data_IF_984909993802
#
_entry.id   IF_984909993802
#
_cell.length_a   1.000
_cell.length_b   1.000
_cell.length_c   1.000
_cell.angle_alpha   90.00
_cell.angle_beta   90.00
_cell.angle_gamma   90.00
#
_symmetry.space_group_name_H-M   'P 1'
#
loop_
_entity.id
_entity.type
_entity.pdbx_description
1 polymer ?
#
# COMPACT_ATOMS: atom_id res chain seq x y z
N UNK A 1 -3.10 4.43 9.77
CA UNK A 1 -2.81 2.60 9.76
C UNK A 1 -1.46 2.09 9.17
N UNK A 2 -0.99 2.79 8.11
CA UNK A 2 0.28 1.88 7.59
C UNK A 2 1.74 1.89 8.76
N UNK A 3 1.86 2.82 9.47
CA UNK A 3 2.73 2.55 10.54
C UNK A 3 2.34 1.75 11.67
N UNK A 4 1.20 1.53 11.68
CA UNK A 4 1.23 0.11 12.81
C UNK A 4 1.64 -1.21 12.52
N UNK A 5 1.63 -1.20 11.20
CA UNK A 5 1.96 -2.44 10.78
C UNK A 5 3.12 -2.66 10.08
N UNK A 6 3.83 -1.92 10.04
CA UNK A 6 5.12 -2.11 9.31
C UNK A 6 6.21 -1.71 10.99
N UNK A 7 5.37 -1.09 12.15
CA UNK A 7 5.70 -1.07 13.48
C UNK A 7 5.64 -2.21 14.20
N UNK A 8 4.05 -3.20 13.65
CA UNK A 8 4.00 -4.40 14.17
C UNK A 8 5.73 -5.50 14.38
N UNK A 9 5.70 -5.68 12.61
CA UNK A 9 6.49 -6.09 12.52
C UNK A 9 7.94 -6.25 13.09
N UNK A 10 8.68 -4.51 12.91
CA UNK A 10 9.85 -4.17 13.43
C UNK A 10 9.66 -4.08 15.23
N UNK A 11 8.48 -3.96 15.80
CA UNK A 11 8.35 -4.22 17.26
C UNK A 11 8.78 -5.44 17.76
N UNK A 12 8.39 -6.28 16.69
CA UNK A 12 8.45 -7.85 17.46
C UNK A 12 9.80 -8.54 16.69
N UNK A 13 10.45 -7.80 15.68
CA UNK A 13 11.75 -8.11 15.74
C UNK A 13 12.36 -7.52 16.57
N UNK A 14 12.23 -6.61 17.06
CA UNK A 14 12.95 -5.85 18.11
C UNK A 14 13.08 -5.99 19.48
N UNK A 15 12.12 -6.40 19.79
CA UNK A 15 11.46 -7.65 21.07
C UNK A 15 12.30 -8.97 21.01
N UNK A 16 12.50 -9.61 20.07
CA UNK A 16 13.11 -10.91 19.71
C UNK A 16 14.56 -10.73 19.74
N UNK A 17 14.97 -9.62 19.22
CA UNK A 17 16.78 -9.57 18.95
C UNK A 17 16.75 -8.97 20.61
N UNK A 18 16.13 -8.26 21.38
CA UNK A 18 16.48 -8.14 22.81
C UNK A 18 16.42 -9.27 23.60
N UNK A 19 15.38 -10.10 23.47
CA UNK A 19 15.41 -11.03 24.31
C UNK A 19 16.41 -12.01 24.15
N UNK A 20 16.82 -12.63 22.75
CA UNK A 20 17.98 -12.98 22.07
C UNK A 20 19.14 -12.38 22.99
N UNK A 21 19.01 -11.02 22.68
CA UNK A 21 20.50 -10.31 24.32
C UNK A 21 20.74 -10.95 25.34
N UNK A 22 19.14 -10.67 25.42
CA UNK A 22 19.48 -10.86 26.91
C UNK A 22 19.45 -12.41 27.42
N UNK A 23 19.32 -13.31 26.66
CA UNK A 23 19.16 -15.11 26.64
C UNK A 23 20.36 -15.21 26.85
N UNK A 24 21.74 -14.73 25.58
CA UNK A 24 23.19 -14.19 25.20
C UNK A 24 23.51 -13.96 26.70
N UNK A 25 23.13 -13.16 27.58
CA UNK A 25 23.43 -12.25 28.37
C UNK A 25 23.52 -13.42 29.90
N UNK A 26 22.33 -14.27 29.53
CA UNK A 26 22.25 -14.83 30.92
C UNK A 26 22.98 -16.18 30.58
N UNK A 27 23.17 -17.00 29.54
CA UNK A 27 23.87 -18.10 29.13
C UNK A 27 25.54 -17.91 29.81
N UNK A 28 25.89 -16.78 29.40
CA UNK A 28 27.47 -16.42 29.86
C UNK A 28 27.55 -15.81 30.91
N UNK A 29 26.73 -15.44 31.58
CA UNK A 29 27.18 -14.63 33.07
C UNK A 29 26.32 -15.14 33.70
N UNK A 30 25.05 -15.28 33.85
CA UNK A 30 24.48 -15.57 35.11
C UNK A 30 24.17 -17.24 35.26
N UNK A 31 23.82 -17.83 34.57
CA UNK A 31 23.66 -19.21 34.18
C UNK A 31 22.20 -19.29 35.18
N UNK A 32 21.42 -18.24 34.75
CA UNK A 32 20.03 -19.02 35.57
C UNK A 32 19.22 -19.86 34.73
N UNK A 33 19.02 -21.04 35.55
CA UNK A 33 17.86 -21.97 34.98
C UNK A 33 17.57 -22.05 35.53
N UNK A 34 16.04 -21.48 35.00
CA UNK A 34 14.48 -22.13 36.32
C UNK A 34 14.30 -23.69 36.01
N UNK A 35 13.77 -24.05 34.83
CA UNK A 35 13.23 -25.35 34.62
C UNK A 35 14.84 -26.80 34.12
N UNK A 36 14.75 -27.66 34.57
CA UNK A 36 16.46 -28.81 34.20
C UNK A 36 14.83 -29.66 33.50
N UNK A 37 15.33 -29.89 32.84
CA UNK A 37 15.11 -31.15 31.26
C UNK A 37 16.09 -32.10 31.23
N UNK A 38 15.54 -33.81 31.56
CA UNK A 38 15.85 -34.74 30.69
C UNK A 38 16.19 -34.59 29.93
N UNK A 39 17.24 -35.54 29.28
CA UNK A 39 17.87 -36.06 28.05
C UNK A 39 16.78 -36.46 26.79
N UNK A 40 16.03 -37.52 27.44
CA UNK A 40 14.42 -37.79 26.56
C UNK A 40 13.57 -36.67 26.63
N UNK A 41 13.26 -35.92 27.71
CA UNK A 41 12.52 -34.61 27.24
C UNK A 41 12.95 -33.53 26.48
N UNK A 42 14.26 -33.51 26.21
CA UNK A 42 15.06 -32.65 25.13
C UNK A 42 14.94 -33.57 24.14
N UNK A 43 14.79 -34.41 23.64
CA UNK A 43 14.80 -35.31 22.65
C UNK A 43 13.33 -34.93 21.79
N UNK A 44 12.33 -35.40 22.95
CA UNK A 44 10.95 -35.19 22.37
C UNK A 44 10.58 -33.36 22.11
N UNK A 45 11.08 -32.51 23.10
CA UNK A 45 10.60 -31.39 22.76
C UNK A 45 11.46 -31.19 21.37
N UNK A 46 12.48 -31.27 21.12
CA UNK A 46 13.54 -30.44 19.89
C UNK A 46 12.87 -31.28 18.85
N UNK A 47 12.72 -32.43 18.69
CA UNK A 47 12.16 -33.13 17.79
C UNK A 47 10.83 -32.86 17.63
N UNK A 48 9.66 -32.79 18.49
CA UNK A 48 8.33 -32.34 18.28
C UNK A 48 8.34 -30.70 17.33
N UNK A 49 8.82 -30.09 17.82
CA UNK A 49 9.11 -28.31 17.45
C UNK A 49 9.32 -28.52 16.65
N UNK A 50 10.49 -28.77 15.97
CA UNK A 50 10.73 -28.98 14.51
C UNK A 50 9.56 -29.73 13.36
N UNK A 51 8.67 -30.39 13.96
CA UNK A 51 7.97 -31.15 13.42
C UNK A 51 6.58 -30.45 12.98
N UNK A 52 6.36 -29.50 14.26
CA UNK A 52 5.27 -28.65 14.37
C UNK A 52 5.18 -27.53 13.45
N UNK A 53 6.78 -26.96 13.23
CA UNK A 53 7.01 -25.94 12.56
C UNK A 53 6.84 -26.48 11.23
N UNK A 54 7.55 -27.80 10.56
CA UNK A 54 7.48 -27.75 9.77
C UNK A 54 5.91 -27.95 8.88
N UNK A 55 5.15 -28.49 9.80
CA UNK A 55 3.92 -28.77 9.14
C UNK A 55 3.19 -27.41 9.16
N UNK A 56 3.41 -26.55 10.04
CA UNK A 56 2.27 -25.20 10.14
C UNK A 56 3.18 -24.38 9.07
N UNK A 57 4.72 -24.27 8.44
CA UNK A 57 5.52 -23.48 7.59
C UNK A 57 4.44 -24.22 5.85
N UNK A 58 4.33 -25.64 6.24
CA UNK A 58 3.72 -26.27 4.58
C UNK A 58 1.89 -25.94 4.77
N UNK A 59 1.44 -25.73 5.82
CA UNK A 59 0.07 -25.27 5.74
C UNK A 59 -0.21 -23.73 5.50
N UNK A 60 0.85 -22.80 5.82
CA UNK A 60 1.02 -21.54 5.51
C UNK A 60 1.14 -20.97 4.36
N UNK A 61 1.90 -22.26 3.35
CA UNK A 61 2.44 -21.65 2.35
C UNK A 61 1.44 -22.15 1.49
N UNK A 62 0.53 -23.36 1.31
CA UNK A 62 -0.42 -23.96 0.73
C UNK A 62 -1.49 -22.62 0.76
N UNK A 63 -2.14 -22.35 2.18
CA UNK A 63 -3.27 -21.75 2.43
C UNK A 63 -2.90 -19.84 1.83
N UNK A 64 -1.73 -19.71 2.02
CA UNK A 64 -1.27 -18.13 0.93
C UNK A 64 -1.14 -18.71 -0.45
N UNK A 65 -0.96 -19.64 -1.30
CA UNK A 65 -1.07 -19.85 -2.53
C UNK A 65 -2.45 -19.83 -3.53
N UNK A 66 -3.39 -20.42 -2.35
CA UNK A 66 -4.74 -19.79 -2.97
C UNK A 66 -5.01 -19.22 -2.60
N UNK A 67 -5.14 -18.28 -1.38
CA UNK A 67 -5.25 -16.71 -1.25
C UNK A 67 -4.58 -15.60 -2.25
N UNK A 68 -3.73 -16.14 -2.75
CA UNK A 68 -2.72 -15.30 -3.85
C UNK A 68 -3.54 -15.19 -5.06
N UNK A 69 -3.99 -16.49 -5.40
CA UNK A 69 -4.27 -17.12 -6.79
C UNK A 69 -6.03 -16.13 -6.42
N UNK A 70 -6.44 -16.17 -5.68
CA UNK A 70 -8.00 -15.46 -5.49
C UNK A 70 -7.86 -14.07 -5.49
N UNK A 71 -6.66 -13.26 -4.52
CA UNK A 71 -6.94 -11.99 -4.83
C UNK A 71 -6.50 -11.44 -6.07
N UNK A 72 -5.75 -12.01 -6.65
CA UNK A 72 -5.20 -12.06 -8.17
C UNK A 72 -6.37 -12.03 -9.28
N UNK A 73 -7.06 -13.06 -9.11
CA UNK A 73 -8.32 -13.12 -10.00
C UNK A 73 -9.60 -12.19 -9.67
N UNK A 74 -9.30 -11.88 -8.71
CA UNK A 74 -10.25 -10.36 -8.16
C UNK A 74 -9.65 -9.31 -8.85
N UNK A 75 -8.64 -9.13 -8.82
CA UNK A 75 -8.02 -7.27 -9.97
C UNK A 75 -7.70 -7.91 -10.87
N UNK A 76 -7.85 -8.82 -11.66
CA UNK A 76 -7.95 -9.42 -12.89
C UNK A 76 -9.04 -9.34 -13.31
N UNK A 77 -10.56 -9.63 -12.17
CA UNK A 77 -12.36 -9.61 -12.86
C UNK A 77 -12.37 -8.53 -12.94
N UNK A 78 -11.74 -7.30 -11.58
CA UNK A 78 -12.38 -5.52 -11.40
C UNK A 78 -11.19 -4.98 -11.65
N UNK A 79 -10.88 -4.50 -12.37
CA UNK A 79 -9.79 -3.21 -12.23
C UNK A 79 -9.71 -2.08 -11.72
N UNK A 80 -11.04 -2.04 -11.11
CA UNK A 80 -10.86 -1.21 -10.22
C UNK A 80 -10.87 -1.31 -8.88
N UNK A 81 -10.37 -2.25 -8.41
CA UNK A 81 -9.41 -2.85 -7.03
C UNK A 81 -7.98 -3.05 -7.27
N UNK A 82 -7.80 -3.01 -8.57
CA UNK A 82 -5.92 -3.83 -9.02
C UNK A 82 -5.21 -3.42 -7.50
N UNK A 83 -4.80 -2.00 -8.06
CA UNK A 83 -4.25 -1.27 -7.21
C UNK A 83 -4.00 -1.87 -5.42
N UNK A 84 -5.27 -1.77 -4.75
CA UNK A 84 -5.22 -2.48 -3.67
C UNK A 84 -5.14 -3.44 -3.58
N UNK A 85 -5.17 -4.92 -4.59
CA UNK A 85 -5.19 -6.47 -4.34
C UNK A 85 -3.35 -6.37 -4.84
N UNK A 86 -2.75 -5.48 -5.04
CA UNK A 86 -1.29 -5.60 -5.72
C UNK A 86 -0.54 -5.15 -4.18
N UNK A 87 -0.95 -4.26 -4.15
CA UNK A 87 -0.40 -3.76 -2.38
C UNK A 87 -0.51 -4.44 -1.04
N UNK A 88 -1.97 -5.04 -1.64
CA UNK A 88 -1.91 -6.56 -0.33
C UNK A 88 -1.78 -7.26 -0.53
N UNK A 89 -1.36 -7.89 -1.71
CA UNK A 89 -0.52 -9.02 -2.26
C UNK A 89 1.56 -8.99 -1.68
N UNK A 90 1.42 -7.75 -1.95
CA UNK A 90 3.20 -7.29 -1.07
C UNK A 90 3.05 -7.58 0.10
N UNK A 91 1.99 -7.11 0.80
CA UNK A 91 2.08 -7.20 2.29
C UNK A 91 1.99 -8.45 2.67
N UNK A 92 1.09 -9.64 2.10
CA UNK A 92 0.95 -10.77 2.46
C UNK A 92 2.42 -11.61 2.18
N UNK A 93 3.12 -11.65 1.06
CA UNK A 93 3.96 -11.88 0.52
C UNK A 93 5.20 -11.86 1.75
N UNK A 94 5.07 -10.41 2.03
CA UNK A 94 6.35 -10.20 3.03
C UNK A 94 6.60 -10.19 4.45
N UNK A 95 5.00 -10.70 4.71
CA UNK A 95 4.94 -11.64 5.99
C UNK A 95 5.27 -12.95 6.43
N UNK A 96 4.73 -13.69 5.14
CA UNK A 96 4.98 -15.01 4.67
C UNK A 96 6.76 -15.27 4.68
N UNK A 97 7.04 -14.21 4.09
CA UNK A 97 8.97 -14.49 3.86
C UNK A 97 9.37 -14.66 5.80
N UNK A 98 8.66 -13.47 6.41
CA UNK A 98 9.33 -13.37 7.63
C UNK A 98 8.87 -15.17 8.73
N UNK A 99 7.84 -15.42 8.17
CA UNK A 99 7.44 -17.23 9.26
C UNK A 99 8.70 -17.82 8.04
N UNK A 100 9.00 -18.02 7.08
CA UNK A 100 9.46 -18.71 6.16
C UNK A 100 11.19 -19.25 7.49
N UNK A 101 11.83 -17.43 7.21
CA UNK A 101 13.16 -17.43 7.54
C UNK A 101 13.02 -17.76 9.10
N UNK A 102 12.29 -17.21 9.79
CA UNK A 102 12.45 -17.90 11.39
C UNK A 102 11.79 -19.33 11.26
N UNK A 103 11.10 -19.69 11.28
CA UNK A 103 10.92 -21.47 10.96
C UNK A 103 12.18 -22.03 10.40
N UNK A 104 12.70 -21.58 9.56
CA UNK A 104 14.52 -22.43 8.91
C UNK A 104 14.86 -21.87 9.91
N UNK A 105 15.47 -21.27 10.63
CA UNK A 105 15.92 -20.78 11.91
C UNK A 105 15.98 -21.67 12.76
N UNK A 106 14.24 -21.70 13.47
CA UNK A 106 14.02 -22.33 14.16
C UNK A 106 14.75 -24.34 14.20
N UNK A 107 14.18 -24.64 13.42
CA UNK A 107 14.61 -26.22 12.80
C UNK A 107 15.89 -26.37 12.99
N UNK A 108 16.96 -25.54 12.54
CA UNK A 108 18.03 -25.45 12.43
C UNK A 108 18.73 -25.05 14.23
N UNK A 109 17.74 -24.39 14.69
CA UNK A 109 18.65 -24.54 16.00
C UNK A 109 18.43 -25.59 17.18
N UNK A 110 16.70 -26.09 16.58
CA UNK A 110 16.41 -27.85 17.42
C UNK A 110 17.75 -29.05 16.73
N UNK A 111 18.02 -28.62 15.23
CA UNK A 111 19.35 -29.49 15.14
C UNK A 111 20.45 -29.43 15.62
N UNK A 112 20.28 -28.14 16.18
CA UNK A 112 22.18 -27.92 16.73
C UNK A 112 21.85 -28.40 18.16
N UNK A 113 20.72 -27.94 18.72
CA UNK A 113 20.61 -29.05 20.35
C UNK A 113 20.65 -30.25 19.98
N UNK A 114 20.42 -30.82 19.35
CA UNK A 114 20.11 -32.73 19.31
C UNK A 114 21.53 -33.08 19.08
N UNK A 115 22.43 -32.04 18.24
CA UNK A 115 23.60 -32.62 18.29
C UNK A 115 24.48 -31.93 18.76
N UNK A 116 24.53 -31.17 19.93
CA UNK A 116 25.37 -30.69 20.84
C UNK A 116 25.28 -30.93 22.44
N UNK A 117 24.19 -31.82 22.63
CA UNK A 117 23.55 -32.28 23.69
C UNK A 117 24.48 -33.07 24.46
N UNK A 118 24.76 -34.01 23.93
CA UNK A 118 26.59 -34.82 24.49
C UNK A 118 27.67 -34.56 23.73
N UNK A 119 27.92 -33.28 23.71
CA UNK A 119 28.79 -32.63 23.47
C UNK A 119 29.73 -31.91 24.65
N UNK A 120 30.91 -31.67 24.46
CA UNK A 120 31.54 -30.92 25.68
C UNK A 120 31.14 -29.50 25.97
N UNK A 121 30.70 -28.48 24.62
CA UNK A 121 30.57 -27.39 24.59
C UNK A 121 28.72 -27.15 25.21
N UNK A 122 28.90 -27.27 27.11
CA UNK A 122 27.68 -27.38 27.44
C UNK A 122 27.41 -25.80 27.63
N UNK A 123 28.21 -24.96 27.46
CA UNK A 123 27.70 -23.29 27.89
C UNK A 123 26.92 -22.78 26.51
N UNK A 124 27.47 -23.50 24.73
CA UNK A 124 26.54 -22.96 23.93
C UNK A 124 25.41 -23.53 24.04
N UNK A 125 24.85 -24.99 24.97
CA UNK A 125 23.66 -25.32 24.82
C UNK A 125 22.41 -24.73 25.52
N UNK A 126 22.86 -24.42 26.55
CA UNK A 126 21.86 -23.56 27.18
C UNK A 126 21.25 -22.04 26.45
N UNK A 127 22.25 -21.23 25.97
CA UNK A 127 21.77 -20.52 24.32
C UNK A 127 21.07 -20.97 23.67
N UNK A 128 21.17 -21.97 22.91
CA UNK A 128 20.13 -22.74 21.74
C UNK A 128 19.19 -23.74 22.46
N UNK A 129 19.48 -24.25 23.49
CA UNK A 129 17.92 -24.38 24.34
C UNK A 129 16.78 -23.37 24.54
N UNK A 130 17.21 -22.18 25.13
CA UNK A 130 16.26 -21.04 25.14
C UNK A 130 15.85 -20.35 24.04
N UNK A 131 16.71 -20.23 23.31
CA UNK A 131 16.58 -19.64 21.83
C UNK A 131 15.33 -19.95 21.13
N UNK A 132 15.58 -21.37 21.10
CA UNK A 132 14.44 -22.45 19.95
C UNK A 132 13.63 -21.80 20.49
N UNK A 133 13.06 -21.99 22.13
CA UNK A 133 11.76 -21.89 22.40
C UNK A 133 11.53 -20.36 21.96
N UNK A 134 12.13 -19.38 22.40
CA UNK A 134 12.13 -17.96 22.25
C UNK A 134 11.32 -17.69 20.41
N UNK A 135 12.11 -18.41 19.71
CA UNK A 135 11.63 -17.96 18.35
C UNK A 135 10.59 -18.64 17.97
N UNK A 136 10.17 -19.84 18.49
CA UNK A 136 9.19 -20.57 18.06
C UNK A 136 7.75 -20.20 18.78
N UNK A 137 7.68 -19.44 19.74
CA UNK A 137 6.68 -18.65 20.28
C UNK A 137 6.67 -17.52 19.50
N UNK A 138 7.52 -16.38 18.88
CA UNK A 138 7.11 -15.91 17.59
C UNK A 138 6.72 -15.95 15.91
N UNK A 139 7.26 -17.38 16.02
CA UNK A 139 7.23 -17.87 14.73
C UNK A 139 5.10 -17.93 15.24
N UNK A 140 4.95 -18.24 16.02
CA UNK A 140 3.62 -18.52 16.66
C UNK A 140 2.57 -17.42 16.75
N UNK A 141 3.30 -16.63 17.01
CA UNK A 141 2.50 -14.95 17.34
C UNK A 141 2.67 -14.67 15.50
N UNK A 142 3.65 -14.56 14.77
CA UNK A 142 3.56 -14.07 13.64
C UNK A 142 2.45 -15.08 12.33
N UNK A 143 2.34 -16.01 12.77
CA UNK A 143 1.15 -17.10 12.61
C UNK A 143 0.09 -16.70 12.86
N UNK A 144 -0.34 -16.36 13.68
CA UNK A 144 -1.31 -15.88 14.01
C UNK A 144 -1.95 -14.40 13.68
N UNK A 145 -0.89 -13.79 13.57
CA UNK A 145 -1.17 -12.31 13.06
C UNK A 145 -1.39 -12.42 11.71
N UNK A 146 -0.66 -13.42 11.11
CA UNK A 146 -0.96 -13.78 9.31
C UNK A 146 -2.18 -13.93 8.94
N UNK A 147 -2.48 -14.95 9.83
CA UNK A 147 -3.66 -15.64 9.76
C UNK A 147 -4.94 -14.77 9.89
N UNK A 148 -4.80 -13.99 11.04
CA UNK A 148 -5.74 -12.94 10.91
C UNK A 148 -5.90 -11.65 9.69
N UNK A 149 -4.61 -11.58 9.66
CA UNK A 149 -5.01 -10.52 8.43
C UNK A 149 -5.54 -10.74 6.92
N UNK A 150 -5.27 -12.39 7.03
CA UNK A 150 -5.74 -12.64 5.48
C UNK A 150 -7.12 -12.66 5.35
N UNK A 151 -8.15 -11.61 6.53
CA UNK A 151 -9.55 -11.12 6.85
C UNK A 151 -9.94 -10.25 5.09
N UNK A 152 -11.26 -10.73 4.81
CA UNK A 152 -11.82 -10.38 3.42
C UNK A 152 -12.02 -8.91 3.46
N UNK A 153 -11.81 -8.58 4.56
CA UNK A 153 -12.61 -6.82 4.65
C UNK A 153 -10.97 -5.98 4.57
N UNK A 154 -10.08 -6.41 4.77
CA UNK A 154 -9.16 -6.04 4.73
C UNK A 154 -9.17 -5.03 3.26
N UNK A 155 -9.42 -5.38 2.08
CA UNK A 155 -10.02 -4.39 0.61
C UNK A 155 -10.90 -3.66 1.12
N UNK A 156 -11.78 -3.54 1.49
CA UNK A 156 -12.46 -2.95 1.93
C UNK A 156 -12.27 -1.72 2.73
N UNK A 157 -11.26 -2.14 4.29
CA UNK A 157 -10.83 -1.18 4.96
C UNK A 157 -9.84 -0.44 3.75
N UNK A 158 -9.19 -1.08 3.57
CA UNK A 158 -8.10 -0.31 2.44
C UNK A 158 -8.94 1.12 1.45
N UNK A 159 -10.21 0.86 0.71
CA UNK A 159 -10.64 1.33 -0.19
C UNK A 159 -11.18 2.45 1.01
N UNK A 160 -11.97 2.22 2.47
CA UNK A 160 -11.70 3.31 3.01
C UNK A 160 -11.34 4.68 3.69
N UNK A 161 -10.02 3.96 4.10
CA UNK A 161 -9.01 4.73 4.07
C UNK A 161 -8.84 5.69 2.82
N UNK A 162 -8.28 5.35 2.12
CA UNK A 162 -8.47 5.88 0.37
C UNK A 162 -9.26 6.74 0.60
N UNK A 163 -10.62 6.99 0.63
CA UNK A 163 -11.73 7.51 0.65
C UNK A 163 -11.62 8.84 1.53
N UNK A 164 -11.07 8.59 2.49
CA UNK A 164 -10.92 9.66 3.95
C UNK A 164 -10.09 10.49 3.44
N UNK A 165 -8.31 9.79 3.08
CA UNK A 165 -7.79 10.73 2.46
C UNK A 165 -7.93 11.79 1.17
N UNK A 166 -8.59 11.42 0.76
CA UNK A 166 -9.10 11.84 -0.45
C UNK A 166 -10.17 13.41 -0.20
N UNK A 167 -10.83 12.92 0.53
CA UNK A 167 -11.69 14.00 0.89
C UNK A 167 -11.09 14.95 1.90
N UNK A 168 -9.73 14.72 2.68
CA UNK A 168 -9.13 15.76 3.21
C UNK A 168 -8.73 16.92 2.24
N UNK A 169 -8.07 16.31 1.00
CA UNK A 169 -7.81 17.54 -0.22
C UNK A 169 -9.09 17.98 -0.52
N UNK A 170 -10.19 17.97 -0.23
CA UNK A 170 -11.53 18.83 -1.18
C UNK A 170 -11.87 19.16 0.08
N UNK A 171 -12.26 18.92 1.45
CA UNK A 171 -12.70 19.54 2.59
C UNK A 171 -12.08 21.15 2.76
N UNK A 172 -12.82 21.82 2.17
CA UNK A 172 -13.37 23.63 2.72
C UNK A 172 -14.19 22.94 4.27
N UNK A 173 -13.73 24.00 4.83
CA UNK A 173 -14.91 23.84 6.50
C UNK A 173 -16.09 24.09 6.32
N UNK A 174 -16.49 24.38 5.31
CA UNK A 174 -18.12 23.72 5.15
C UNK A 174 -18.72 22.70 4.87
N UNK A 175 -19.08 21.65 5.38
CA UNK A 175 -19.59 20.22 5.40
C UNK A 175 -20.70 20.27 5.02
N UNK A 176 -20.80 20.46 3.38
CA UNK A 176 -22.28 20.12 2.47
C UNK A 176 -21.41 18.99 1.96
N UNK A 177 -22.22 18.03 2.48
CA UNK A 177 -21.95 16.44 2.11
C UNK A 177 -23.50 16.30 1.06
N UNK A 178 -23.57 15.99 0.45
CA UNK A 178 -24.54 16.12 -0.65
C UNK A 178 -24.69 13.86 -1.10
N UNK A 179 -25.79 13.42 -0.65
CA UNK A 179 -26.36 12.07 -1.68
C UNK A 179 -26.21 12.15 -3.19
N UNK A 180 -25.32 12.36 -3.07
CA UNK A 180 -24.46 12.20 -5.04
C UNK A 180 -24.09 10.98 -5.14
N UNK A 181 -23.85 9.87 -4.26
CA UNK A 181 -23.60 8.43 -4.92
C UNK A 181 -23.44 8.26 -6.37
N UNK A 182 -24.76 8.49 -6.91
CA UNK A 182 -25.23 7.73 -8.21
C UNK A 182 -24.73 8.42 -8.87
N UNK A 183 -25.52 9.71 -9.10
CA UNK A 183 -24.48 10.71 -10.28
C UNK A 183 -23.03 10.83 -10.25
N UNK A 184 -22.42 10.67 -9.04
CA UNK A 184 -21.33 10.50 -9.17
C UNK A 184 -20.30 10.04 -10.25
N UNK A 185 -21.08 8.65 -9.68
CA UNK A 185 -20.68 7.17 -10.48
C UNK A 185 -21.09 7.25 -11.86
N UNK A 186 -22.11 7.75 -12.08
CA UNK A 186 -22.87 7.79 -13.33
C UNK A 186 -21.78 8.87 -14.29
N UNK A 187 -21.28 10.29 -13.78
CA UNK A 187 -21.00 11.03 -14.22
C UNK A 187 -19.01 10.93 -15.00
N UNK A 188 -18.35 9.72 -13.77
CA UNK A 188 -17.67 9.41 -13.70
C UNK A 188 -17.09 8.37 -14.93
N UNK A 189 -18.07 7.68 -14.73
CA UNK A 189 -18.45 6.71 -16.18
C UNK A 189 -18.35 6.96 -17.48
N UNK A 190 -18.78 8.64 -17.71
CA UNK A 190 -19.03 9.07 -18.68
C UNK A 190 -17.77 9.66 -19.41
N UNK A 191 -17.07 10.00 -18.04
CA UNK A 191 -15.26 10.66 -18.75
C UNK A 191 -14.83 9.44 -18.74
N UNK A 192 -14.77 8.38 -18.23
CA UNK A 192 -14.06 6.80 -18.71
C UNK A 192 -14.32 6.67 -20.48
N UNK A 193 -15.62 7.01 -20.38
CA UNK A 193 -15.97 6.21 -21.90
C UNK A 193 -15.19 7.38 -22.77
N UNK A 194 -15.66 8.59 -22.27
CA UNK A 194 -14.95 9.64 -23.31
C UNK A 194 -13.27 9.45 -23.22
N UNK A 195 -12.82 9.78 -22.23
CA UNK A 195 -11.06 9.46 -22.64
C UNK A 195 -10.76 7.84 -23.31
N UNK A 196 -11.08 6.70 -23.00
CA UNK A 196 -10.96 6.23 -23.94
C UNK A 196 -11.45 5.78 -25.56
N UNK A 197 -12.41 6.34 -25.70
CA UNK A 197 -12.82 6.73 -26.77
C UNK A 197 -12.01 7.86 -27.70
N UNK A 198 -11.70 8.77 -26.94
CA UNK A 198 -10.40 9.46 -28.07
C UNK A 198 -9.55 8.95 -28.01
N UNK A 199 -9.07 8.05 -27.04
CA UNK A 199 -7.73 7.67 -27.20
C UNK A 199 -7.30 6.89 -28.49
N UNK A 200 -8.70 5.98 -28.74
CA UNK A 200 -8.65 4.66 -29.54
C UNK A 200 -9.00 5.52 -31.01
N UNK A 201 -9.59 6.70 -30.90
CA UNK A 201 -9.57 7.73 -31.77
C UNK A 201 -8.59 7.82 -32.54
N UNK A 202 -7.53 8.56 -32.00
CA UNK A 202 -6.02 8.55 -31.57
C UNK A 202 -4.71 7.90 -32.55
N UNK A 203 -5.15 6.56 -32.06
CA UNK A 203 -4.42 5.27 -32.21
C UNK A 203 -5.23 4.42 -34.01
N UNK A 204 -5.89 5.33 -34.19
CA UNK A 204 -6.54 4.83 -35.82
C UNK A 204 -7.10 3.21 -35.20
N UNK A 205 -7.94 3.23 -33.99
CA UNK A 205 -8.87 2.06 -33.66
C UNK A 205 -7.91 0.73 -33.80
N UNK A 206 -6.57 0.61 -33.52
CA UNK A 206 -6.16 -0.20 -33.40
C UNK A 206 -6.27 -0.76 -31.97
N UNK A 207 -6.71 -0.66 -30.71
CA UNK A 207 -7.11 -0.79 -29.85
C UNK A 207 -8.95 -1.17 -29.84
N UNK A 208 -9.41 -1.72 -29.20
CA UNK A 208 -10.75 -1.54 -28.87
C UNK A 208 -11.16 -0.74 -27.43
N UNK A 209 -11.81 0.22 -27.58
CA UNK A 209 -12.30 1.10 -26.30
C UNK A 209 -12.64 0.20 -25.31
N UNK A 210 -12.77 -1.08 -24.96
CA UNK A 210 -13.36 -1.97 -24.03
C UNK A 210 -12.17 -2.84 -23.40
N UNK A 211 -11.12 -2.66 -24.40
CA UNK A 211 -9.93 -2.90 -23.95
C UNK A 211 -9.03 -1.99 -23.27
N UNK A 212 -9.14 -1.07 -23.52
CA UNK A 212 -7.91 0.02 -23.34
C UNK A 212 -8.32 0.21 -21.97
N UNK A 213 -7.28 0.48 -20.77
CA UNK A 213 -7.23 0.70 -19.59
C UNK A 213 -7.22 2.04 -19.13
N UNK A 214 -7.86 2.63 -18.54
CA UNK A 214 -7.97 4.56 -18.05
C UNK A 214 -6.47 4.97 -18.08
N UNK A 215 -5.37 4.00 -17.64
CA UNK A 215 -4.22 4.72 -17.77
C UNK A 215 -3.65 5.01 -18.69
N UNK A 216 -3.35 3.64 -20.33
CA UNK A 216 -3.40 3.72 -21.35
C UNK A 216 -3.91 4.77 -22.21
N UNK A 217 -5.16 4.84 -21.96
CA UNK A 217 -5.69 6.01 -22.61
C UNK A 217 -5.25 7.45 -22.12
N UNK A 218 -5.35 8.04 -20.78
CA UNK A 218 -4.58 8.71 -20.27
C UNK A 218 -3.28 9.33 -20.81
N UNK A 219 -2.36 8.06 -21.09
CA UNK A 219 -0.92 8.11 -21.69
C UNK A 219 -0.97 8.49 -23.03
N UNK A 220 -1.93 8.03 -23.63
CA UNK A 220 -2.29 8.48 -25.01
C UNK A 220 -2.47 9.72 -25.24
N UNK A 221 -3.26 10.48 -24.45
CA UNK A 221 -4.11 12.14 -24.23
C UNK A 221 -3.23 12.94 -23.93
N UNK A 222 -2.14 11.77 -22.96
CA UNK A 222 -0.64 12.99 -22.57
C UNK A 222 0.27 13.11 -24.00
N UNK A 223 -0.08 12.40 -24.66
CA UNK A 223 1.61 11.99 -25.98
C UNK A 223 0.65 12.94 -27.29
N UNK A 224 -0.48 13.01 -27.17
CA UNK A 224 -0.82 13.76 -28.05
C UNK A 224 -0.73 14.73 -27.80
N UNK A 225 -0.91 15.70 -26.21
CA UNK A 225 -0.98 16.99 -26.03
C UNK A 225 -2.25 17.34 -25.79
N UNK A 226 -3.13 16.25 -25.65
CA UNK A 226 -4.72 16.70 -25.70
C UNK A 226 -4.97 17.31 -24.44
N UNK A 227 -4.01 16.55 -22.98
CA UNK A 227 -4.11 16.54 -21.82
C UNK A 227 -2.71 17.12 -21.17
N UNK A 228 -2.52 18.44 -19.89
CA UNK A 228 -1.22 18.18 -19.45
C UNK A 228 -1.36 16.92 -18.39
N UNK A 229 -0.34 17.35 -17.51
CA UNK A 229 0.09 16.29 -16.60
C UNK A 229 -0.86 16.40 -15.58
N UNK A 230 -1.24 18.02 -15.14
CA UNK A 230 -1.57 18.18 -14.01
C UNK A 230 -3.19 17.65 -14.10
N UNK A 231 -3.81 17.74 -15.37
CA UNK A 231 -5.44 17.17 -16.07
C UNK A 231 -4.77 15.71 -15.61
N UNK A 232 -4.13 15.35 -16.13
CA UNK A 232 -4.16 13.86 -15.61
C UNK A 232 -3.59 13.01 -14.65
N UNK A 233 -3.27 14.26 -13.51
CA UNK A 233 -3.42 13.72 -12.49
C UNK A 233 -4.85 14.03 -11.18
N UNK A 234 -5.54 14.75 -12.18
CA UNK A 234 -6.60 15.06 -11.05
C UNK A 234 -7.75 13.80 -11.63
N UNK A 235 -8.05 13.54 -12.90
CA UNK A 235 -8.19 12.40 -13.53
C UNK A 235 -8.02 11.01 -12.88
N UNK A 236 -6.74 10.45 -12.77
CA UNK A 236 -6.24 9.87 -11.86
C UNK A 236 -7.09 9.53 -10.02
N UNK A 237 -6.89 10.91 -9.95
CA UNK A 237 -7.41 10.74 -8.38
C UNK A 237 -8.77 10.68 -8.46
N UNK A 238 -9.70 11.31 -9.24
CA UNK A 238 -11.00 11.35 -9.38
C UNK A 238 -11.18 9.21 -9.74
N UNK A 239 -10.59 8.93 -10.22
CA UNK A 239 -10.47 7.03 -10.31
C UNK A 239 -10.40 6.75 -9.14
N UNK A 240 -9.60 7.08 -8.38
CA UNK A 240 -9.17 6.37 -6.95
C UNK A 240 -10.05 6.87 -6.17
N UNK A 241 -10.84 7.92 -5.94
CA UNK A 241 -11.51 8.40 -5.37
C UNK A 241 -13.02 7.21 -5.92
N UNK A 242 -13.60 7.56 -7.19
CA UNK A 242 -14.24 6.21 -7.46
C UNK A 242 -14.38 4.67 -6.65
N UNK A 243 -13.10 4.67 -6.97
CA UNK A 243 -12.78 3.20 -6.54
C UNK A 243 -12.75 2.72 -4.56
N UNK A 244 -12.42 3.84 -4.31
CA UNK A 244 -12.38 3.83 -3.13
C UNK A 244 -13.98 3.90 -2.71
N UNK A 245 -14.56 4.70 -3.14
CA UNK A 245 -15.94 5.34 -2.70
C UNK A 245 -17.32 3.95 -2.95
N UNK A 246 -16.73 2.97 -3.98
CA UNK A 246 -17.24 2.04 -4.63
C UNK A 246 -17.25 1.05 -3.84
N UNK A 247 -16.07 0.57 -3.40
CA UNK A 247 -15.29 -0.44 -2.25
C UNK A 247 -15.42 -0.16 -0.82
N UNK A 248 -15.85 0.94 -0.39
CA UNK A 248 -15.87 1.22 0.65
C UNK A 248 -16.52 0.37 1.54
N UNK A 249 -16.53 0.52 3.27
CA UNK A 249 -17.26 -0.07 4.56
C UNK A 249 -18.78 0.73 4.52
N UNK A 250 -18.50 1.68 3.95
CA UNK A 250 -19.22 3.18 4.36
C UNK A 250 -21.15 2.71 3.50
N UNK A 251 -21.57 2.47 4.73
CA UNK A 251 -23.25 2.15 4.14
C UNK A 251 -23.81 3.57 3.63
N UNK A 252 -23.57 4.75 3.90
CA UNK A 252 -23.79 5.82 3.28
C UNK A 252 -22.63 6.74 2.68
N UNK A 253 -23.02 6.10 1.38
CA UNK A 253 -22.18 6.56 0.21
C UNK A 253 -22.06 8.43 0.30
N UNK A 254 -21.92 9.10 1.02
CA UNK A 254 -22.28 9.83 0.56
C UNK A 254 -20.73 10.68 -0.41
N UNK A 255 -20.84 11.79 -0.89
CA UNK A 255 -20.18 12.14 -1.56
C UNK A 255 -20.00 13.54 -1.41
N UNK A 256 -18.19 14.41 -1.54
CA UNK A 256 -17.84 16.00 -1.06
C UNK A 256 -18.52 16.61 -2.45
N UNK A 257 -19.44 17.52 -1.99
CA UNK A 257 -20.05 18.48 -3.44
C UNK A 257 -18.61 19.02 -4.08
N UNK A 258 -17.40 19.51 -3.64
CA UNK A 258 -16.38 20.07 -4.13
C UNK A 258 -15.88 18.92 -5.12
N UNK A 259 -15.39 17.32 -4.80
CA UNK A 259 -15.05 16.57 -5.54
C UNK A 259 -16.21 16.53 -6.75
N UNK A 260 -17.52 16.23 -6.78
CA UNK A 260 -18.47 16.19 -7.57
C UNK A 260 -18.80 17.21 -8.38
N UNK A 261 -18.41 18.19 -8.04
CA UNK A 261 -18.07 19.49 -9.15
C UNK A 261 -16.76 19.50 -9.65
N UNK A 262 -15.57 19.42 -9.52
CA UNK A 262 -14.34 19.27 -10.11
C UNK A 262 -14.52 18.01 -11.24
N UNK A 263 -15.30 16.85 -10.95
CA UNK A 263 -15.51 15.81 -12.17
C UNK A 263 -16.57 16.20 -13.42
N UNK A 264 -17.50 16.83 -12.90
CA UNK A 264 -18.03 17.43 -13.80
C UNK A 264 -17.99 18.58 -14.47
N UNK A 265 -16.73 19.33 -14.20
CA UNK A 265 -16.07 20.47 -14.48
C UNK A 265 -14.73 19.57 -15.61
N UNK A 266 -14.12 18.92 -14.96
CA UNK A 266 -13.40 18.26 -15.60
C UNK A 266 -14.16 17.55 -17.42
N UNK A 267 -14.93 16.97 -17.01
CA UNK A 267 -15.57 15.91 -17.85
C UNK A 267 -16.36 17.57 -19.40
N UNK A 268 -16.66 18.19 -18.60
CA UNK A 268 -17.24 18.92 -19.77
C UNK A 268 -16.42 19.76 -20.53
N UNK A 269 -15.36 20.35 -19.70
CA UNK A 269 -14.20 20.60 -20.56
C UNK A 269 -13.63 19.46 -21.57
N UNK A 270 -13.13 18.35 -21.13
CA UNK A 270 -12.72 17.30 -21.72
C UNK A 270 -13.95 17.08 -22.96
N UNK A 271 -15.01 17.41 -22.74
CA UNK A 271 -16.01 17.06 -23.71
C UNK A 271 -16.56 18.17 -25.09
N UNK A 272 -15.52 19.26 -24.53
CA UNK A 272 -15.69 20.67 -25.14
C UNK A 272 -14.58 20.33 -26.00
N UNK A 273 -13.50 19.77 -25.82
CA UNK A 273 -12.12 19.70 -26.68
C UNK A 273 -13.05 18.57 -27.94
N UNK A 274 -13.56 17.33 -27.18
CA UNK A 274 -13.91 16.11 -27.92
C UNK A 274 -14.40 17.09 -29.28
N UNK A 275 -15.62 17.45 -28.84
CA UNK A 275 -17.16 17.84 -29.91
C UNK A 275 -16.38 18.63 -30.94
N UNK A 276 -15.30 19.69 -30.18
CA UNK A 276 -14.61 20.84 -30.89
C UNK A 276 -13.78 20.27 -31.91
N UNK A 277 -13.18 19.10 -31.80
CA UNK A 277 -11.77 18.43 -32.30
C UNK A 277 -11.21 18.97 -33.70
N UNK A 278 -12.40 18.97 -34.79
CA UNK A 278 -12.56 19.86 -36.22
C UNK A 278 -12.21 21.28 -35.83
N UNK A 279 -12.42 21.78 -35.46
CA UNK A 279 -12.44 23.03 -35.33
C UNK A 279 -10.94 23.75 -34.42
N UNK A 280 -9.77 24.04 -35.25
CA UNK A 280 -8.67 24.34 -34.79
C UNK A 280 -8.92 25.70 -33.75
N UNK A 281 -9.51 26.54 -33.78
CA UNK A 281 -9.71 27.23 -32.95
C UNK A 281 -10.52 27.30 -31.81
N UNK A 282 -11.41 26.52 -31.50
CA UNK A 282 -12.08 25.97 -30.99
C UNK A 282 -11.69 25.10 -30.04
N UNK A 283 -10.76 23.86 -30.66
CA UNK A 283 -10.08 22.95 -29.97
C UNK A 283 -8.72 23.83 -28.83
N UNK A 284 -7.97 24.65 -29.71
CA UNK A 284 -6.92 25.23 -28.57
C UNK A 284 -7.61 26.36 -27.86
N UNK A 285 -8.64 26.85 -27.75
CA UNK A 285 -9.30 27.49 -26.41
C UNK A 285 -9.77 26.77 -25.69
N UNK A 286 -10.69 25.76 -26.10
CA UNK A 286 -10.98 24.84 -24.96
C UNK A 286 -10.21 23.54 -24.83
N UNK A 287 -8.73 23.55 -25.17
CA UNK A 287 -7.58 22.87 -24.63
C UNK A 287 -6.88 24.14 -23.14
N UNK A 288 -6.47 25.10 -23.84
CA UNK A 288 -6.34 26.75 -23.02
C UNK A 288 -7.49 26.26 -21.95
N UNK A 289 -8.31 26.17 -21.66
CA UNK A 289 -9.57 26.28 -20.44
C UNK A 289 -9.17 25.46 -19.83
N UNK A 290 -8.98 24.38 -20.38
CA UNK A 290 -8.77 22.78 -19.51
C UNK A 290 -7.66 23.39 -18.92
N UNK A 291 -6.06 23.84 -18.87
CA UNK A 291 -5.14 23.70 -18.73
C UNK A 291 -5.27 24.71 -17.87
N UNK A 292 -5.44 25.69 -17.98
CA UNK A 292 -5.78 26.91 -16.97
C UNK A 292 -6.93 26.08 -15.35
N UNK A 293 -7.87 25.55 -15.99
CA UNK A 293 -8.63 25.38 -14.64
C UNK A 293 -7.86 24.15 -14.14
N UNK A 294 -7.07 22.77 -14.79
CA UNK A 294 -6.41 22.22 -13.84
C UNK A 294 -5.14 22.59 -13.20
N UNK A 295 -4.55 23.71 -13.80
CA UNK A 295 -4.25 24.81 -13.06
C UNK A 295 -4.37 25.63 -12.00
N UNK A 296 -5.38 26.32 -12.09
CA UNK A 296 -5.71 27.12 -11.36
C UNK A 296 -6.66 26.26 -10.00
N UNK A 297 -7.40 25.10 -10.36
CA UNK A 297 -7.50 24.40 -9.08
C UNK A 297 -6.43 24.14 -8.08
N UNK A 298 -5.20 23.76 -8.68
CA UNK A 298 -3.75 23.72 -8.10
C UNK A 298 -3.28 22.59 -7.99
N UNK A 299 -2.65 22.43 -7.21
CA UNK A 299 -2.07 20.74 -6.09
C UNK A 299 -3.15 20.96 -5.30
N UNK A 300 -3.80 19.92 -5.24
CA UNK A 300 -4.74 19.89 -3.95
C UNK A 300 -4.11 20.16 -2.72
N UNK A 301 -5.23 20.46 -1.51
CA UNK A 301 -5.07 21.01 0.00
C UNK A 301 -3.87 20.35 0.23
N UNK A 302 -3.44 19.27 0.25
CA UNK A 302 -2.62 18.45 0.91
C UNK A 302 -1.53 18.56 -0.03
N UNK A 303 -1.32 18.52 -1.61
CA UNK A 303 -0.03 19.29 -1.78
C UNK A 303 0.53 20.09 -1.51
N UNK A 304 -0.02 21.68 -1.36
CA UNK A 304 0.04 22.48 -1.43
C UNK A 304 0.79 22.90 0.10
N UNK A 305 0.30 21.95 1.33
CA UNK A 305 0.58 21.78 2.44
C UNK A 305 1.78 21.31 2.56
N UNK A 306 1.97 20.11 1.42
CA UNK A 306 3.50 19.23 1.42
C UNK A 306 4.56 20.69 0.76
N UNK A 307 4.32 21.00 -0.08
CA UNK A 307 5.15 22.24 -0.34
C UNK A 307 5.17 22.96 0.33
N UNK A 308 4.60 23.75 1.17
CA UNK A 308 4.82 24.86 2.48
C UNK A 308 5.52 23.73 3.35
N UNK A 309 5.44 22.44 3.62
CA UNK A 309 5.77 21.96 4.61
C UNK A 309 7.58 21.87 4.33
N UNK A 310 7.80 21.57 2.95
CA UNK A 310 9.11 21.24 2.71
C UNK A 310 10.07 22.65 1.78
N UNK A 311 8.84 23.39 1.97
CA UNK A 311 9.64 24.69 1.62
C UNK A 311 10.69 25.21 2.74
N UNK A 312 10.18 24.94 4.18
CA UNK A 312 11.50 24.88 5.38
C UNK A 312 11.94 23.84 5.77
N UNK A 313 11.65 22.72 5.29
CA UNK A 313 12.21 21.31 5.95
C UNK A 313 12.81 20.43 4.96
N UNK A 314 13.79 19.19 5.30
CA UNK A 314 13.94 18.30 4.12
C UNK A 314 13.47 17.37 5.19
N UNK A 315 12.29 16.86 4.63
CA UNK A 315 11.31 15.78 5.44
C UNK A 315 11.22 14.05 4.67
N UNK A 316 11.09 13.16 5.51
CA UNK A 316 10.52 11.99 4.59
C UNK A 316 9.25 11.49 4.78
N UNK A 317 8.80 10.92 3.71
CA UNK A 317 7.19 10.59 4.02
C UNK A 317 6.46 10.07 4.91
N UNK A 318 7.17 9.77 6.04
CA UNK A 318 6.56 9.42 7.10
C UNK A 318 6.26 10.69 8.32
N UNK A 319 7.33 11.77 8.51
CA UNK A 319 6.89 12.72 8.25
C UNK A 319 6.14 13.52 8.22
N UNK A 320 6.30 13.86 7.02
CA UNK A 320 5.11 14.21 5.74
C UNK A 320 3.71 13.67 6.25
N UNK A 321 3.38 12.42 6.57
CA UNK A 321 2.29 11.88 6.72
C UNK A 321 1.67 11.65 7.92
N UNK A 322 2.86 12.05 8.89
CA UNK A 322 2.46 12.17 10.28
C UNK A 322 1.92 13.17 10.58
N UNK A 323 2.62 14.62 10.20
CA UNK A 323 2.15 16.09 9.84
C UNK A 323 0.55 16.23 9.17
N UNK A 324 0.37 15.48 8.19
CA UNK A 324 -0.69 15.79 7.88
C UNK A 324 -1.59 15.23 8.06
N UNK A 325 -1.32 14.02 8.69
CA UNK A 325 -2.49 13.09 9.31
C UNK A 325 -3.13 12.22 7.88
N UNK A 326 -2.44 11.78 6.96
CA UNK A 326 -2.90 11.36 5.65
C UNK A 326 -2.17 9.67 5.49
N UNK A 327 -2.58 8.75 5.25
CA UNK A 327 -1.42 7.61 5.08
C UNK A 327 -0.50 7.85 4.40
N UNK A 328 0.58 6.80 4.72
CA UNK A 328 1.90 6.92 4.14
C UNK A 328 1.91 6.38 2.47
N UNK A 329 1.23 6.17 2.02
CA UNK A 329 0.65 5.24 0.81
C UNK A 329 0.29 6.45 -0.08
N UNK A 330 -0.91 7.42 0.61
CA UNK A 330 -0.98 8.90 0.17
C UNK A 330 -0.13 9.77 0.20
N UNK A 331 0.56 9.93 1.00
CA UNK A 331 1.76 10.84 1.12
C UNK A 331 2.78 10.45 -0.11
N UNK A 332 3.38 9.31 -0.50
CA UNK A 332 4.49 9.05 -1.22
C UNK A 332 4.13 9.10 -2.59
N UNK A 333 2.31 8.60 -2.91
CA UNK A 333 1.91 9.22 -4.22
C UNK A 333 1.77 10.80 -4.31
N UNK A 334 1.28 11.66 -3.48
CA UNK A 334 1.56 13.21 -3.71
C UNK A 334 2.82 13.40 -4.12
N UNK A 335 4.08 13.24 -3.48
CA UNK A 335 4.84 13.06 -3.47
C UNK A 335 5.74 12.71 -4.96
N UNK A 336 5.52 11.20 -5.16
CA UNK A 336 5.72 11.18 -6.79
C UNK A 336 5.01 11.62 -7.55
N UNK A 337 3.82 12.55 -7.50
CA UNK A 337 2.86 13.97 -8.29
C UNK A 337 3.87 14.80 -8.81
N UNK A 338 3.95 15.42 -7.26
CA UNK A 338 4.89 16.67 -7.22
C UNK A 338 5.86 16.40 -7.93
N UNK A 339 6.79 15.42 -7.51
CA UNK A 339 8.18 14.70 -8.29
C UNK A 339 8.33 15.06 -9.89
N UNK A 340 7.05 14.52 -10.71
CA UNK A 340 6.71 14.40 -12.28
C UNK A 340 6.40 15.85 -12.01
N UNK A 341 5.78 16.83 -11.77
CA UNK A 341 5.74 17.95 -12.06
C UNK A 341 6.88 18.61 -11.59
N UNK A 342 8.04 18.25 -11.57
CA UNK A 342 9.42 18.86 -11.39
C UNK A 342 9.36 19.83 -9.83
N UNK A 343 8.49 19.76 -9.36
CA UNK A 343 8.19 20.77 -8.02
C UNK A 343 9.60 20.43 -7.02
N UNK A 344 9.83 19.13 -6.70
CA UNK A 344 10.26 18.80 -5.99
C UNK A 344 11.18 17.68 -6.37
N UNK A 345 12.58 17.69 -5.41
CA UNK A 345 13.58 16.61 -5.50
C UNK A 345 13.83 15.42 -4.50
N UNK A 346 14.40 13.83 -5.08
CA UNK A 346 14.78 13.42 -3.83
C UNK A 346 16.29 13.43 -3.33
N UNK A 347 16.74 13.53 -2.24
CA UNK A 347 17.98 13.67 -1.34
C UNK A 347 18.00 12.57 -0.42
N UNK A 348 19.22 11.91 -0.49
CA UNK A 348 19.66 10.81 0.42
C UNK A 348 19.92 9.61 -0.30
N UNK A 349 20.32 8.65 0.10
CA UNK A 349 20.29 7.07 -0.32
C UNK A 349 19.81 6.41 0.52
N UNK A 350 19.36 5.50 -0.55
CA UNK A 350 18.39 4.46 -0.29
C UNK A 350 16.72 3.99 1.25
N UNK A 351 17.68 4.22 2.55
CA UNK A 351 16.87 3.95 3.93
C UNK A 351 16.34 5.34 4.44
N UNK A 352 17.01 6.74 3.92
CA UNK A 352 16.77 7.88 4.38
C UNK A 352 16.52 9.06 3.10
N UNK A 353 15.35 8.13 2.09
CA UNK A 353 14.87 9.55 1.07
C UNK A 353 14.25 10.47 2.15
N UNK A 354 14.45 11.48 1.94
CA UNK A 354 14.01 12.80 2.05
C UNK A 354 13.63 13.42 0.95
N UNK A 355 12.82 14.36 0.89
CA UNK A 355 12.18 15.20 0.08
C UNK A 355 12.32 16.96 0.04
N UNK A 356 12.61 17.36 -0.37
CA UNK A 356 12.64 19.26 -0.61
C UNK A 356 12.56 19.82 -2.27
N UNK A 357 11.88 20.69 -1.98
CA UNK A 357 11.46 21.91 -2.72
C UNK A 357 12.25 22.13 -3.77
N UNK A 358 12.74 22.05 -5.05
CA UNK A 358 13.20 22.01 -5.89
C UNK A 358 13.82 23.69 -6.42
#
# INVERSE_FOLDING_TARGET
>A
MNNFKNTFHKITILSLIVLSCLNLYNSIFSNISLIFLTENQILYIYSALAQIIGALLGLIIAGYSIIDSKIKTLGDEDHTITDYTDELRHEYFTALIYIIVLSIMDILFCLIVLSIYNNIFHICLSFFMTETIIIFVFIMIFTFHFVCYLNPSKLQEKGSIEKEDIEKDYSSLTTEQTDTFSPFVTYYNLLDKLVKTYACELTDNQISVYKIQIFEALDILLRHEIINKETYNQINELRRYRNALVHSLDTDKTVETNIYNNLEKIYTLLKAIYDNRSDNNLFAQNKAKLYEYSHNQGYGSIENEILLFLSTHTASANEIANHLNISRASTVRKLQNLQNLNLIEKTGANKQLKWKVK
#
